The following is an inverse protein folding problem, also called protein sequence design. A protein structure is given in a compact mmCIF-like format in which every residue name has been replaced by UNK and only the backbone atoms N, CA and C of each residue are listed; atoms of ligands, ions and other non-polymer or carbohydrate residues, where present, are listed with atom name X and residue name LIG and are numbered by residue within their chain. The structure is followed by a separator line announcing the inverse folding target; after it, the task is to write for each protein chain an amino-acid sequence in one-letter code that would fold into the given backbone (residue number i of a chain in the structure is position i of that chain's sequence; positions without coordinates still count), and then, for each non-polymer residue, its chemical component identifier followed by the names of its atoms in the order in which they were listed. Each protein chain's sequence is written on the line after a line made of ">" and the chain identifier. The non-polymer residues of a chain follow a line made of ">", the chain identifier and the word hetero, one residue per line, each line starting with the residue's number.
data_IF_121335936113
#
_entry.id   IF_121335936113
#
_cell.length_a   1.000
_cell.length_b   1.000
_cell.length_c   1.000
_cell.angle_alpha   90.00
_cell.angle_beta   90.00
_cell.angle_gamma   90.00
#
_symmetry.space_group_name_H-M   'P 1'
#
loop_
_entity.id
_entity.type
_entity.pdbx_description
1 polymer ?
#
# COMPACT_ATOMS: atom_id res chain seq x y z
N UNK A 1 -0.82 -16.30 5.34
CA UNK A 1 -2.08 -15.36 4.88
C UNK A 1 -2.23 -14.44 3.39
N UNK A 2 -1.00 -14.18 3.33
CA UNK A 2 -0.82 -12.92 1.94
C UNK A 2 -0.99 -14.06 0.77
N UNK A 3 -1.19 -15.15 0.74
CA UNK A 3 -1.46 -16.13 -1.00
C UNK A 3 -2.84 -16.06 -1.19
N UNK A 4 -4.12 -16.49 0.06
CA UNK A 4 -4.77 -16.52 0.18
C UNK A 4 -5.18 -14.80 0.04
N UNK A 5 -4.59 -13.56 0.16
CA UNK A 5 -5.21 -12.45 -0.38
C UNK A 5 -5.14 -11.84 -1.63
N UNK A 6 -4.22 -12.67 -2.81
CA UNK A 6 -4.34 -12.55 -3.50
C UNK A 6 -5.21 -12.46 -4.56
N UNK A 7 -5.71 -11.79 -5.40
CA UNK A 7 -6.54 -11.37 -6.97
C UNK A 7 -6.46 -12.96 -7.48
N UNK A 8 -5.55 -13.45 -7.95
CA UNK A 8 -5.33 -14.90 -8.20
C UNK A 8 -4.38 -15.50 -7.81
N UNK A 9 -4.81 -16.76 -7.65
CA UNK A 9 -3.99 -18.04 -7.12
C UNK A 9 -4.30 -19.36 -7.71
N UNK A 10 -3.13 -19.63 -7.82
CA UNK A 10 -3.12 -21.19 -8.60
C UNK A 10 -3.47 -21.99 -7.94
N UNK A 11 -3.23 -23.27 -8.52
CA UNK A 11 -4.16 -24.36 -7.89
C UNK A 11 -2.89 -25.34 -6.79
N UNK A 12 -1.68 -25.14 -7.06
CA UNK A 12 -0.34 -25.64 -6.25
C UNK A 12 -0.31 -24.57 -5.24
N UNK A 13 -0.66 -23.09 -5.27
CA UNK A 13 -0.70 -22.57 -4.39
C UNK A 13 -2.07 -22.49 -3.16
N UNK A 14 -2.93 -23.06 -3.62
CA UNK A 14 -4.11 -23.61 -2.58
C UNK A 14 -3.73 -24.56 -2.20
N UNK A 15 -2.57 -25.71 -2.50
CA UNK A 15 -1.93 -26.88 -2.17
C UNK A 15 -1.41 -26.47 -1.16
N UNK A 16 -0.20 -25.85 -1.46
CA UNK A 16 0.68 -25.38 -0.41
C UNK A 16 -0.14 -24.54 1.05
N UNK A 17 -1.27 -23.91 0.29
CA UNK A 17 -1.81 -22.86 1.81
C UNK A 17 -2.80 -24.54 2.44
N UNK A 18 -3.06 -25.19 2.08
CA UNK A 18 -3.85 -26.18 3.17
C UNK A 18 -2.95 -27.11 3.62
N UNK A 19 -1.67 -27.02 3.32
CA UNK A 19 -0.94 -28.27 3.77
C UNK A 19 -0.36 -27.03 5.20
N UNK A 20 -0.08 -26.18 5.05
CA UNK A 20 0.38 -25.09 6.17
C UNK A 20 -0.48 -24.65 6.61
N UNK A 21 -1.63 -24.70 6.58
CA UNK A 21 -2.92 -24.61 7.57
C UNK A 21 -3.24 -25.54 8.07
N UNK A 22 -3.22 -26.52 7.69
CA UNK A 22 -3.54 -28.04 8.59
C UNK A 22 -2.13 -28.43 9.64
N UNK A 23 -0.77 -28.14 9.04
CA UNK A 23 0.07 -28.60 9.83
C UNK A 23 0.17 -27.46 10.76
N UNK A 24 -0.44 -25.97 10.82
CA UNK A 24 -0.37 -25.28 11.88
C UNK A 24 -1.48 -25.30 12.81
N UNK A 25 -2.91 -25.67 12.62
CA UNK A 25 -3.58 -26.05 13.24
C UNK A 25 -3.46 -27.42 14.09
N UNK A 26 -2.39 -28.67 13.71
CA UNK A 26 -1.99 -29.65 14.23
C UNK A 26 -1.28 -29.25 15.04
N UNK A 27 -0.29 -28.56 14.94
CA UNK A 27 0.80 -27.84 16.03
C UNK A 27 0.02 -27.25 17.17
N UNK A 28 -0.91 -26.30 16.99
CA UNK A 28 -1.87 -25.33 18.04
C UNK A 28 -2.06 -26.36 18.67
N UNK A 29 -3.37 -27.42 17.89
CA UNK A 29 -3.97 -28.40 18.73
C UNK A 29 -2.92 -29.16 19.77
N UNK A 30 -1.40 -29.71 19.34
CA UNK A 30 -1.06 -30.39 20.24
C UNK A 30 -0.51 -29.46 21.29
N UNK A 31 0.22 -28.18 20.91
CA UNK A 31 0.66 -27.29 21.90
C UNK A 31 -0.41 -26.90 23.12
N UNK A 32 -1.69 -26.64 22.50
CA UNK A 32 -2.73 -25.51 23.55
C UNK A 32 -3.52 -26.55 23.75
N UNK A 33 -4.18 -27.24 22.88
CA UNK A 33 -6.03 -27.79 23.13
C UNK A 33 -4.60 -29.90 23.74
N UNK A 34 -4.20 -30.27 23.54
CA UNK A 34 -3.55 -31.40 24.12
C UNK A 34 -4.67 -32.46 24.09
N UNK A 35 -5.48 -32.61 23.08
CA UNK A 35 -6.93 -33.29 23.71
C UNK A 35 -7.96 -33.50 24.38
N UNK A 36 -7.22 -32.43 25.23
CA UNK A 36 -8.31 -32.28 26.91
C UNK A 36 -9.01 -31.46 26.78
N UNK A 37 -10.48 -32.30 27.15
CA UNK A 37 -11.97 -31.72 26.79
C UNK A 37 -11.85 -30.46 27.75
N UNK A 38 -11.54 -30.42 28.79
CA UNK A 38 -11.62 -28.73 29.69
C UNK A 38 -10.64 -27.56 28.82
N UNK A 39 -9.78 -27.74 27.86
CA UNK A 39 -8.74 -27.18 26.70
C UNK A 39 -9.75 -26.54 25.76
N UNK A 40 -10.97 -27.18 25.62
CA UNK A 40 -11.68 -27.18 23.85
C UNK A 40 -11.93 -25.38 23.55
N UNK A 41 -11.84 -25.00 24.39
CA UNK A 41 -12.28 -23.41 24.36
C UNK A 41 -10.94 -22.72 23.73
N UNK A 42 -9.66 -23.16 23.61
CA UNK A 42 -8.90 -22.91 22.73
C UNK A 42 -8.83 -23.24 21.57
N UNK A 43 -10.01 -23.82 21.09
CA UNK A 43 -10.44 -24.54 19.31
C UNK A 43 -11.29 -23.59 19.19
N UNK A 44 -11.16 -22.30 19.50
CA UNK A 44 -12.03 -21.52 18.73
C UNK A 44 -12.33 -21.64 17.12
N UNK A 45 -13.53 -21.24 16.97
CA UNK A 45 -14.23 -21.23 15.56
C UNK A 45 -12.95 -20.33 14.49
N UNK A 46 -12.26 -19.31 14.84
CA UNK A 46 -11.16 -19.04 13.91
C UNK A 46 -10.37 -19.61 13.92
N UNK A 47 -9.43 -20.64 14.41
CA UNK A 47 -8.57 -21.75 14.44
C UNK A 47 -9.29 -22.53 13.70
N UNK A 48 -10.23 -23.49 13.76
CA UNK A 48 -10.94 -24.21 12.72
C UNK A 48 -11.27 -23.78 11.22
N UNK A 49 -11.74 -22.41 11.11
CA UNK A 49 -12.41 -21.68 10.28
C UNK A 49 -10.89 -22.10 8.94
N UNK A 50 -10.06 -21.88 9.59
CA UNK A 50 -8.36 -22.54 8.95
C UNK A 50 -8.44 -23.55 7.86
N UNK A 51 -8.86 -24.73 8.52
CA UNK A 51 -8.90 -25.86 7.56
C UNK A 51 -9.94 -25.53 6.89
N UNK A 52 -10.79 -24.90 6.56
CA UNK A 52 -12.09 -24.72 5.72
C UNK A 52 -11.50 -23.54 3.93
N UNK A 53 -10.35 -23.05 5.12
CA UNK A 53 -10.04 -22.05 3.78
C UNK A 53 -9.53 -22.01 2.27
N UNK A 54 -8.66 -23.47 2.09
CA UNK A 54 -8.43 -23.73 0.88
C UNK A 54 -9.61 -24.35 0.14
N UNK A 55 -10.29 -25.20 0.84
CA UNK A 55 -11.77 -25.64 0.27
C UNK A 55 -12.42 -24.82 -0.08
N UNK A 56 -12.59 -23.80 0.52
CA UNK A 56 -13.60 -22.18 -0.03
C UNK A 56 -12.63 -21.43 -1.24
N UNK A 57 -11.63 -21.34 -1.16
CA UNK A 57 -11.12 -20.86 -2.49
C UNK A 57 -11.21 -21.18 -3.68
N UNK A 58 -11.28 -23.14 -4.07
CA UNK A 58 -11.16 -23.61 -4.98
C UNK A 58 -13.13 -23.44 -5.40
N UNK A 59 -14.32 -23.60 -4.26
CA UNK A 59 -15.48 -23.63 -4.62
C UNK A 59 -15.58 -22.06 -4.99
N UNK A 60 -14.95 -20.86 -4.35
CA UNK A 60 -16.00 -19.27 -4.27
C UNK A 60 -15.12 -18.40 -5.22
N UNK A 61 -13.02 -18.87 -4.86
CA UNK A 61 -12.65 -18.16 -5.49
C UNK A 61 -11.62 -17.38 -4.80
N UNK A 62 -10.33 -16.61 -4.10
CA UNK A 62 -9.68 -16.18 -3.87
C UNK A 62 -10.24 -15.23 -2.85
N UNK A 63 -10.05 -15.39 -1.52
CA UNK A 63 -10.55 -14.53 -0.21
C UNK A 63 -10.49 -13.36 -0.28
N UNK A 64 -9.99 -13.01 -1.43
CA UNK A 64 -10.13 -11.57 -1.33
C UNK A 64 -11.17 -10.69 -2.26
N UNK A 65 -12.10 -11.93 -3.03
CA UNK A 65 -13.44 -11.50 -3.45
C UNK A 65 -14.59 -11.44 -2.27
N UNK A 66 -14.78 -12.56 -1.53
CA UNK A 66 -15.44 -13.02 -0.37
C UNK A 66 -15.04 -12.32 0.73
N UNK A 67 -14.38 -11.90 0.78
CA UNK A 67 -13.58 -10.80 2.14
C UNK A 67 -14.65 -9.53 3.00
N UNK A 68 -14.85 -9.53 3.89
CA UNK A 68 -16.16 -8.76 4.59
C UNK A 68 -15.59 -7.33 4.41
N UNK A 69 -14.01 -7.16 4.25
CA UNK A 69 -13.82 -5.34 3.95
C UNK A 69 -14.17 -5.04 3.14
N UNK A 70 -14.08 -5.59 2.28
CA UNK A 70 -14.95 -4.97 0.45
C UNK A 70 -16.21 -4.50 0.66
N UNK A 71 -16.90 -5.15 1.35
CA UNK A 71 -18.21 -5.36 1.49
C UNK A 71 -18.62 -4.24 2.69
N UNK A 72 -18.08 -4.14 3.57
CA UNK A 72 -17.89 -2.86 4.89
C UNK A 72 -17.18 -1.75 4.24
N UNK A 73 -16.23 -1.78 2.92
CA UNK A 73 -15.73 -0.23 2.32
C UNK A 73 -17.00 0.24 1.54
N UNK A 74 -17.81 -1.16 0.53
CA UNK A 74 -18.69 -0.12 0.03
C UNK A 74 -19.79 0.04 0.24
N UNK A 75 -20.45 -0.50 1.41
CA UNK A 75 -21.56 -0.23 2.71
C UNK A 75 -21.51 1.54 3.27
N UNK A 76 -19.56 1.97 3.30
CA UNK A 76 -19.40 2.58 4.10
C UNK A 76 -19.23 4.15 2.84
N UNK A 77 -19.11 4.13 1.63
CA UNK A 77 -18.95 4.53 -0.07
C UNK A 77 -20.20 4.82 0.41
N UNK A 78 -20.97 3.65 -0.15
CA UNK A 78 -22.65 4.06 -0.35
C UNK A 78 -23.46 4.90 0.63
N UNK A 79 -22.95 4.94 1.79
CA UNK A 79 -23.79 5.25 3.17
C UNK A 79 -23.15 6.99 3.22
N UNK A 80 -22.66 7.55 2.80
CA UNK A 80 -21.88 8.87 2.04
C UNK A 80 -22.91 9.51 0.95
N UNK A 81 -23.54 8.56 0.06
CA UNK A 81 -24.05 8.95 -0.97
C UNK A 81 -25.77 8.59 -1.00
N UNK A 82 -26.09 8.49 0.56
CA UNK A 82 -27.30 8.42 0.86
C UNK A 82 -27.53 9.98 1.42
N UNK A 83 -28.45 11.15 0.99
CA UNK A 83 -28.60 12.70 0.95
C UNK A 83 -30.18 12.62 1.79
N UNK A 84 -30.59 11.81 1.52
CA UNK A 84 -32.53 11.81 1.72
C UNK A 84 -32.68 11.22 3.00
N UNK A 85 -33.12 11.55 4.19
CA UNK A 85 -33.12 10.81 5.18
C UNK A 85 -34.78 10.31 5.39
N UNK A 86 -36.03 10.84 4.90
CA UNK A 86 -37.07 10.65 4.80
C UNK A 86 -37.32 9.25 4.11
N UNK A 87 -36.45 8.45 2.86
CA UNK A 87 -36.86 8.49 2.45
C UNK A 87 -35.40 7.31 1.20
N UNK A 88 -34.33 6.67 2.63
CA UNK A 88 -32.91 6.52 2.15
C UNK A 88 -32.75 5.15 1.46
N UNK A 89 -33.99 4.46 1.11
CA UNK A 89 -33.83 3.02 0.24
C UNK A 89 -33.97 3.54 -1.13
N UNK A 90 -35.17 4.28 -1.32
CA UNK A 90 -35.45 5.25 -2.64
C UNK A 90 -33.90 5.67 -3.54
N UNK A 91 -33.43 6.85 -2.58
CA UNK A 91 -32.40 7.33 -2.88
C UNK A 91 -30.89 6.26 -3.08
N UNK A 92 -30.48 5.35 -2.56
CA UNK A 92 -29.81 4.45 -2.76
C UNK A 92 -30.35 4.00 -3.82
N UNK A 93 -31.01 3.35 -4.12
CA UNK A 93 -31.06 2.82 -5.26
C UNK A 93 -31.01 3.40 -6.85
N UNK A 94 -31.99 4.67 -6.74
CA UNK A 94 -31.49 5.79 -7.91
C UNK A 94 -29.49 5.68 -8.16
N UNK A 95 -28.94 5.84 -6.88
CA UNK A 95 -27.59 5.88 -6.55
C UNK A 95 -26.99 4.81 -7.49
N UNK A 96 -27.48 3.96 -7.24
CA UNK A 96 -26.63 2.28 -7.30
C UNK A 96 -27.07 2.36 -8.71
N UNK A 97 -28.25 2.47 -9.57
CA UNK A 97 -28.20 2.74 -11.11
C UNK A 97 -27.40 3.59 -11.99
N UNK A 98 -26.95 4.68 -11.25
CA UNK A 98 -26.56 5.44 -11.57
C UNK A 98 -24.89 4.98 -12.14
N UNK A 99 -23.89 4.46 -10.34
CA UNK A 99 -23.30 4.04 -10.56
C UNK A 99 -22.82 2.89 -11.68
N UNK A 100 -23.89 2.43 -11.53
CA UNK A 100 -23.81 1.12 -12.41
C UNK A 100 -23.97 1.75 -13.73
N UNK A 101 -24.59 2.61 -14.44
CA UNK A 101 -24.29 2.96 -15.52
C UNK A 101 -23.32 3.74 -15.86
N UNK A 102 -22.49 4.18 -15.27
CA UNK A 102 -20.99 5.30 -15.50
C UNK A 102 -19.83 3.49 -15.41
N UNK A 103 -20.34 2.72 -14.55
CA UNK A 103 -19.51 1.61 -14.39
C UNK A 103 -19.31 0.97 -16.08
N UNK A 104 -20.88 0.56 -16.16
CA UNK A 104 -20.31 -0.03 -17.61
C UNK A 104 -20.03 0.53 -19.08
N UNK A 105 -20.15 2.44 -18.73
CA UNK A 105 -19.92 3.23 -19.34
C UNK A 105 -18.16 2.91 -19.94
N UNK A 106 -17.97 3.66 -18.41
CA UNK A 106 -16.42 2.86 -18.20
C UNK A 106 -15.59 1.72 -18.44
N UNK A 107 -16.34 0.70 -18.43
CA UNK A 107 -15.94 -0.65 -18.68
C UNK A 107 -15.95 -0.80 -20.39
N UNK A 108 -17.07 -0.25 -20.90
CA UNK A 108 -17.27 -0.12 -22.42
C UNK A 108 -16.08 0.71 -23.36
N UNK A 109 -16.07 1.66 -22.85
CA UNK A 109 -14.94 2.54 -22.88
C UNK A 109 -13.55 1.85 -23.66
N UNK A 110 -13.57 1.95 -24.64
CA UNK A 110 -12.04 1.53 -24.88
C UNK A 110 -11.15 2.69 -25.04
N UNK A 111 -11.35 3.35 -24.70
CA UNK A 111 -10.30 4.90 -25.30
C UNK A 111 -8.81 4.49 -24.45
N UNK A 112 -7.46 5.09 -25.17
CA UNK A 112 -6.72 4.87 -24.76
C UNK A 112 -6.94 6.05 -22.78
N UNK A 113 -6.67 4.91 -21.94
CA UNK A 113 -6.46 5.37 -20.54
C UNK A 113 -5.52 6.71 -20.64
N UNK A 114 -6.02 7.88 -20.47
CA UNK A 114 -5.42 8.87 -20.73
C UNK A 114 -4.01 9.13 -19.74
N UNK A 115 -2.89 8.59 -19.69
CA UNK A 115 -1.75 8.58 -18.95
C UNK A 115 -2.12 9.68 -17.85
N UNK A 116 -2.04 9.52 -16.49
CA UNK A 116 -2.43 10.29 -16.21
C UNK A 116 -1.21 11.17 -16.04
N UNK A 117 -1.79 12.38 -16.24
CA UNK A 117 -1.01 13.90 -16.24
C UNK A 117 -0.34 13.46 -14.66
N UNK A 118 0.87 13.45 -14.80
CA UNK A 118 1.30 13.91 -13.36
C UNK A 118 1.16 15.30 -12.53
N UNK A 119 0.87 15.03 -11.79
CA UNK A 119 -0.06 16.55 -10.95
C UNK A 119 0.98 17.21 -10.68
N UNK A 120 0.66 18.63 -10.50
CA UNK A 120 1.01 19.88 -11.22
C UNK A 120 2.22 19.88 -9.71
N UNK A 121 3.72 20.29 -10.84
CA UNK A 121 4.61 19.94 -9.77
C UNK A 121 5.72 18.98 -9.38
N UNK A 122 5.21 17.71 -9.99
CA UNK A 122 5.56 16.35 -9.69
C UNK A 122 6.80 16.52 -10.76
N UNK A 123 7.88 15.68 -10.74
CA UNK A 123 9.20 15.46 -11.37
C UNK A 123 9.58 14.50 -11.97
N UNK A 124 9.48 13.71 -12.67
CA UNK A 124 10.19 12.50 -13.37
C UNK A 124 11.54 12.23 -13.02
N UNK A 125 12.04 11.28 -12.49
CA UNK A 125 13.64 10.93 -12.49
C UNK A 125 13.70 9.77 -13.40
N UNK A 126 13.09 8.96 -14.41
CA UNK A 126 13.05 8.17 -15.42
C UNK A 126 13.06 7.04 -14.66
N UNK A 127 12.87 6.02 -15.34
CA UNK A 127 12.56 4.49 -14.68
C UNK A 127 11.70 4.30 -13.57
N UNK A 128 10.19 4.99 -13.85
CA UNK A 128 9.13 4.63 -13.39
C UNK A 128 8.84 5.66 -12.02
N UNK A 129 10.49 5.81 -11.42
CA UNK A 129 10.24 7.24 -10.58
C UNK A 129 9.57 8.79 -10.96
N UNK A 130 9.21 8.95 -9.69
CA UNK A 130 8.66 10.05 -9.65
C UNK A 130 8.38 10.58 -8.69
N UNK A 131 8.88 11.91 -8.34
CA UNK A 131 8.83 13.50 -7.05
C UNK A 131 7.58 13.90 -7.29
N UNK A 132 7.07 13.48 -5.97
CA UNK A 132 5.82 14.04 -5.88
C UNK A 132 4.98 15.51 -4.84
N UNK A 133 4.45 16.48 -5.29
CA UNK A 133 4.38 17.85 -4.13
C UNK A 133 4.35 17.08 -2.74
N UNK A 134 4.63 18.62 -2.35
CA UNK A 134 5.60 18.32 -1.15
C UNK A 134 7.08 18.61 -1.15
N UNK A 135 7.88 19.34 -2.03
CA UNK A 135 8.44 19.61 -1.62
C UNK A 135 9.18 21.02 -1.22
N UNK A 136 10.51 21.48 -0.71
CA UNK A 136 10.87 22.91 0.13
C UNK A 136 10.70 23.74 -1.10
N UNK A 137 9.94 24.70 -1.12
CA UNK A 137 9.67 25.75 -1.88
C UNK A 137 10.66 26.54 -2.13
N UNK A 138 12.06 26.40 -1.89
CA UNK A 138 13.10 26.73 -2.00
C UNK A 138 14.94 26.12 -1.68
N UNK A 139 15.72 25.89 -2.58
CA UNK A 139 16.82 25.55 -2.18
C UNK A 139 17.33 25.75 -1.06
N UNK A 140 17.37 25.11 -0.14
CA UNK A 140 18.25 25.29 1.64
C UNK A 140 19.27 24.52 1.30
N UNK A 141 20.53 25.74 1.67
CA UNK A 141 21.89 25.46 1.92
C UNK A 141 22.06 24.48 3.16
N UNK A 142 22.83 23.29 2.83
CA UNK A 142 22.73 22.33 3.93
C UNK A 142 23.96 22.55 4.73
N UNK A 143 24.09 22.86 5.83
CA UNK A 143 25.54 23.54 7.02
C UNK A 143 25.47 22.52 7.86
N UNK A 144 27.15 22.47 8.06
CA UNK A 144 27.37 20.99 9.33
C UNK A 144 27.77 19.52 8.64
N UNK A 145 27.72 19.17 9.56
CA UNK A 145 28.38 17.61 8.94
C UNK A 145 27.93 16.78 7.99
N UNK A 146 26.69 17.14 7.16
CA UNK A 146 26.15 16.77 6.33
C UNK A 146 25.97 17.35 5.24
N UNK A 147 26.50 18.45 4.95
CA UNK A 147 26.95 19.54 4.35
C UNK A 147 28.31 19.32 3.81
N UNK A 148 28.74 18.53 4.85
CA UNK A 148 30.58 18.38 4.54
C UNK A 148 30.36 16.34 3.69
N UNK A 149 29.62 15.90 4.31
CA UNK A 149 29.60 14.49 3.45
C UNK A 149 29.08 14.71 2.09
N UNK A 150 28.34 15.26 1.68
CA UNK A 150 27.77 16.21 0.51
C UNK A 150 28.69 16.73 -0.63
N UNK A 151 29.71 17.14 0.25
CA UNK A 151 30.48 17.76 -0.58
C UNK A 151 31.93 16.59 -0.72
N UNK A 152 32.19 15.90 0.48
CA UNK A 152 33.05 14.66 -0.17
C UNK A 152 32.53 14.09 -1.33
N UNK A 153 31.23 13.52 -0.77
CA UNK A 153 30.74 12.46 -2.33
C UNK A 153 30.54 13.37 -3.49
N UNK A 154 30.29 14.16 -3.53
CA UNK A 154 30.41 14.89 -4.72
C UNK A 154 32.06 15.65 -5.25
N UNK A 155 32.57 15.62 -4.70
CA UNK A 155 34.21 15.67 -4.88
C UNK A 155 34.55 14.20 -5.85
N UNK A 156 34.28 12.94 -5.21
CA UNK A 156 34.46 11.46 -5.61
C UNK A 156 33.09 11.52 -6.78
N UNK A 157 32.53 12.06 -7.43
CA UNK A 157 31.80 11.22 -8.63
C UNK A 157 31.49 12.97 -9.58
N UNK A 158 32.17 13.98 -8.91
CA UNK A 158 31.89 14.71 -10.36
C UNK A 158 33.21 15.37 -10.46
N UNK A 159 34.05 16.12 -11.73
CA UNK A 159 34.98 16.85 -12.08
C UNK A 159 35.68 17.25 -10.98
N UNK A 160 37.09 17.58 -10.82
CA UNK A 160 37.14 18.83 -9.77
C UNK A 160 37.03 19.87 -10.55
N UNK A 161 36.67 20.78 -9.76
CA UNK A 161 36.00 22.22 -10.12
C UNK A 161 36.86 22.99 -9.19
N UNK A 162 37.49 24.39 -9.20
CA UNK A 162 38.24 24.69 -7.79
C UNK A 162 37.32 25.50 -6.83
N UNK A 163 36.13 25.93 -7.22
CA UNK A 163 35.51 27.19 -6.81
C UNK A 163 33.96 26.64 -6.73
N UNK A 164 33.57 25.59 -5.59
CA UNK A 164 32.59 25.14 -5.62
C UNK A 164 31.20 25.30 -4.87
N UNK A 165 30.26 26.41 -4.67
CA UNK A 165 29.82 26.87 -3.68
C UNK A 165 29.13 25.68 -2.61
N UNK A 166 28.69 25.98 -1.82
CA UNK A 166 27.69 24.64 -0.79
C UNK A 166 26.97 23.81 -1.07
N UNK A 167 26.54 22.77 -1.26
CA UNK A 167 25.05 22.28 -1.46
C UNK A 167 24.31 22.71 -1.34
N UNK A 168 22.92 23.20 -2.53
CA UNK A 168 21.61 23.79 -2.36
C UNK A 168 21.33 22.79 -2.60
N UNK A 169 20.48 22.06 -1.69
CA UNK A 169 19.13 21.22 -1.82
C UNK A 169 17.96 21.29 -1.62
N UNK A 170 16.43 21.00 -2.79
CA UNK A 170 15.84 20.67 -2.02
C UNK A 170 15.40 19.73 -1.95
N UNK A 171 14.87 19.23 -0.75
CA UNK A 171 14.17 17.89 -0.57
C UNK A 171 12.41 17.69 -0.85
N UNK A 172 12.43 16.71 -1.32
CA UNK A 172 11.36 16.04 -1.77
C UNK A 172 10.41 14.81 -0.53
N UNK A 173 9.46 15.12 -0.02
CA UNK A 173 8.65 13.79 0.99
C UNK A 173 7.86 13.11 0.15
N UNK A 174 7.83 12.82 -0.94
CA UNK A 174 7.04 11.94 -1.25
C UNK A 174 7.94 11.40 -3.09
N UNK A 175 7.79 10.31 -3.16
CA UNK A 175 8.59 9.52 -4.29
C UNK A 175 7.48 8.40 -4.57
N UNK A 176 6.72 8.62 -5.58
CA UNK A 176 6.32 7.13 -6.65
C UNK A 176 7.67 6.40 -6.71
N UNK A 177 7.18 5.39 -6.87
CA UNK A 177 8.30 3.68 -7.22
C UNK A 177 7.08 3.68 -8.32
N UNK A 178 8.25 2.91 -8.98
CA UNK A 178 7.91 2.02 -10.65
C UNK A 178 6.61 1.27 -10.17
N UNK A 179 6.50 0.42 -9.37
CA UNK A 179 5.14 -0.31 -8.47
C UNK A 179 3.80 0.27 -8.68
N UNK A 180 4.06 2.07 -8.62
CA UNK A 180 2.22 2.77 -8.39
C UNK A 180 2.51 2.82 -6.95
N UNK A 181 2.84 2.52 -6.10
CA UNK A 181 3.42 2.78 -5.03
C UNK A 181 4.02 4.61 -4.49
N UNK A 182 3.65 5.15 -3.35
CA UNK A 182 4.27 6.17 -2.85
C UNK A 182 4.79 6.22 -1.37
N UNK A 183 6.13 5.84 -1.39
CA UNK A 183 6.93 5.70 -0.15
C UNK A 183 7.14 7.53 -0.01
N UNK A 184 7.38 7.51 1.71
CA UNK A 184 7.17 8.92 2.04
C UNK A 184 8.36 9.55 3.33
N UNK A 185 9.10 10.41 3.22
CA UNK A 185 9.69 11.12 3.99
C UNK A 185 9.81 11.15 5.21
N UNK A 186 10.61 10.29 6.40
CA UNK A 186 10.36 11.12 7.92
C UNK A 186 10.20 12.71 8.13
N UNK A 187 10.81 13.49 7.07
CA UNK A 187 11.25 14.78 7.58
C UNK A 187 9.54 15.40 7.45
N UNK A 188 8.59 14.76 6.29
CA UNK A 188 7.20 15.49 6.27
C UNK A 188 5.90 14.46 7.15
N UNK A 189 6.32 13.37 7.60
CA UNK A 189 5.20 12.84 8.56
C UNK A 189 5.83 12.89 10.15
N UNK A 190 6.86 12.78 10.47
CA UNK A 190 7.62 12.82 12.01
C UNK A 190 7.08 14.58 12.01
N UNK A 191 6.65 14.89 11.20
CA UNK A 191 5.78 16.73 12.05
C UNK A 191 4.19 16.49 12.41
N UNK A 192 3.63 15.22 12.23
CA UNK A 192 2.56 15.28 12.32
C UNK A 192 2.20 14.02 13.44
N UNK A 193 1.16 14.51 14.57
CA UNK A 193 1.15 13.35 15.41
C UNK A 193 0.78 12.01 15.26
N UNK A 194 1.01 11.19 16.30
CA UNK A 194 1.24 9.58 15.82
C UNK A 194 -0.59 9.40 15.52
N UNK A 195 -1.26 9.79 16.23
CA UNK A 195 -3.18 9.48 15.79
C UNK A 195 -2.98 9.98 14.04
N UNK A 196 -2.98 10.83 13.39
CA UNK A 196 -2.55 11.55 12.23
C UNK A 196 -2.00 10.47 11.18
N UNK A 197 -0.91 9.66 11.58
CA UNK A 197 -0.08 9.00 11.04
C UNK A 197 -0.52 7.70 10.71
N UNK A 198 -0.44 7.43 8.96
CA UNK A 198 -0.94 6.35 7.58
C UNK A 198 -0.10 5.03 8.17
N UNK A 199 0.22 4.95 9.21
CA UNK A 199 1.24 3.69 9.37
C UNK A 199 1.09 1.94 8.65
N UNK A 200 -0.19 1.96 7.91
CA UNK A 200 0.10 0.87 7.15
C UNK A 200 0.59 0.87 5.69
N UNK A 201 1.99 1.93 5.11
CA UNK A 201 2.27 2.14 4.27
C UNK A 201 3.40 2.36 3.68
N UNK A 202 4.10 1.82 4.89
CA UNK A 202 6.01 1.90 5.15
C UNK A 202 6.35 0.66 3.94
N UNK A 203 7.34 1.48 3.41
CA UNK A 203 7.83 1.03 2.04
C UNK A 203 9.44 -0.03 2.81
N UNK A 204 9.23 -1.18 3.19
CA UNK A 204 10.55 -2.00 3.08
C UNK A 204 12.12 -1.67 1.71
N UNK A 205 12.71 -0.40 2.14
CA UNK A 205 13.90 -0.35 0.73
C UNK A 205 15.37 -1.16 1.17
N UNK A 206 15.40 -2.00 0.44
CA UNK A 206 16.62 -2.95 0.55
C UNK A 206 17.63 -1.92 -0.35
N UNK A 207 18.84 -1.07 0.92
CA UNK A 207 19.30 -0.43 0.34
C UNK A 207 20.57 -0.58 0.08
N UNK A 208 20.35 -1.03 -1.26
CA UNK A 208 22.00 -1.59 -2.45
C UNK A 208 21.92 -0.13 -3.48
N UNK A 209 21.71 0.89 -3.16
CA UNK A 209 21.66 1.98 -3.81
C UNK A 209 21.85 3.55 -3.54
N UNK A 210 23.57 3.76 -3.74
CA UNK A 210 24.79 4.97 -3.48
C UNK A 210 24.12 5.87 -4.45
N UNK A 211 23.13 5.60 -5.16
CA UNK A 211 22.37 6.88 -5.84
C UNK A 211 21.10 7.60 -5.68
N UNK A 212 20.95 6.91 -4.54
CA UNK A 212 19.05 7.55 -4.42
C UNK A 212 19.20 8.49 -3.26
N UNK A 213 20.19 8.85 -2.44
CA UNK A 213 20.75 9.68 -1.44
C UNK A 213 20.21 11.15 -2.17
N UNK A 214 19.89 11.50 -3.04
CA UNK A 214 20.16 12.42 -3.84
C UNK A 214 18.89 13.00 -3.80
N UNK A 215 17.74 12.30 -3.70
CA UNK A 215 16.62 13.36 -3.66
C UNK A 215 15.90 13.04 -2.20
N UNK A 216 16.34 12.46 -1.08
CA UNK A 216 15.50 12.17 0.28
C UNK A 216 16.21 12.48 1.77
N UNK A 217 17.28 13.32 1.49
CA UNK A 217 17.49 13.99 2.13
C UNK A 217 17.22 15.56 2.55
#
# INVERSE_FOLDING_TARGET
>A
MRIIHQRSITLEQVQLVDKLLVSFVEEFEQLYYQGHPGRLHFVRQSIHLLLHIAPQIILIGPGCYSAQWTMERLIGDLGAEIWLHSDPYGNLSVRLVLRGQVNAFKGAYIGPVTETKLPQGAVSLGGGYVLLCAADEHEVLIAGPHGDALSLFWGLHLPPDSDRPLPKIRRWARLRLPNGQVARSLWKEGQRPLEGLRIARNVKASIEFTQIIHHIL
#
